data_IF_248170283667
#
_entry.id   IF_248170283667
#
_cell.length_a   1.000
_cell.length_b   1.000
_cell.length_c   1.000
_cell.angle_alpha   90.00
_cell.angle_beta   90.00
_cell.angle_gamma   90.00
#
_symmetry.space_group_name_H-M   'P 1'
#
loop_
_entity.id
_entity.type
_entity.pdbx_description
1 polymer ?
#
# COMPACT_ATOMS: atom_id res chain seq x y z
N UNK A 1 3.70 -7.69 16.88
CA UNK A 1 2.43 -6.66 17.25
C UNK A 1 1.32 -7.09 16.76
N UNK A 2 0.15 -7.05 17.57
CA UNK A 2 -1.16 -6.76 16.84
C UNK A 2 -1.25 -6.06 15.55
N UNK A 3 -1.59 -6.42 14.45
CA UNK A 3 -1.81 -5.49 13.30
C UNK A 3 -3.82 -4.70 13.72
N UNK A 4 -3.30 -3.37 13.85
CA UNK A 4 -4.26 -2.52 14.26
C UNK A 4 -5.60 -2.87 13.29
N UNK A 5 -5.57 -3.03 12.02
CA UNK A 5 -6.22 -3.26 10.67
C UNK A 5 -7.62 -4.57 10.93
N UNK A 6 -7.17 -5.29 11.60
CA UNK A 6 -8.40 -6.14 11.54
C UNK A 6 -9.62 -6.31 12.23
N UNK A 7 -9.73 -4.51 12.48
CA UNK A 7 -10.55 -4.31 13.08
C UNK A 7 -11.23 -2.87 11.99
N UNK A 8 -10.35 -3.11 10.37
CA UNK A 8 -11.11 -1.95 9.47
C UNK A 8 -12.46 -1.98 9.35
N UNK A 9 -12.99 -0.93 9.53
CA UNK A 9 -13.99 -0.57 9.43
C UNK A 9 -14.26 -0.46 7.41
N UNK A 10 -15.49 -0.44 6.89
CA UNK A 10 -15.45 -0.07 5.42
C UNK A 10 -15.15 0.96 4.77
N UNK A 11 -15.27 2.54 5.49
CA UNK A 11 -14.54 3.26 5.30
C UNK A 11 -13.41 3.45 4.66
N UNK A 12 -12.52 2.01 5.61
CA UNK A 12 -10.94 2.06 5.40
C UNK A 12 -10.47 2.07 3.71
N UNK A 13 -11.43 1.40 2.82
CA UNK A 13 -11.21 0.70 1.49
C UNK A 13 -11.31 2.33 0.99
N UNK A 14 -12.03 3.08 1.16
CA UNK A 14 -12.73 4.06 -0.11
C UNK A 14 -11.56 5.41 0.15
N UNK A 15 -11.06 5.75 1.31
CA UNK A 15 -10.47 7.28 1.65
C UNK A 15 -9.24 6.73 0.76
N UNK A 16 -8.72 5.66 1.14
CA UNK A 16 -7.14 5.15 1.14
C UNK A 16 -6.59 5.76 -0.54
N UNK A 17 -5.74 6.50 -1.14
CA UNK A 17 -5.34 6.28 -2.71
C UNK A 17 -5.54 5.30 -3.33
N UNK A 18 -5.38 5.15 -4.43
CA UNK A 18 -5.14 3.67 -5.23
C UNK A 18 -3.38 4.24 -5.89
N UNK A 19 -3.00 3.37 -6.64
CA UNK A 19 -1.78 3.84 -6.88
C UNK A 19 -1.58 4.30 -8.52
N UNK A 20 -0.64 5.29 -8.83
CA UNK A 20 -0.70 5.93 -9.85
C UNK A 20 -0.28 5.28 -10.95
N UNK A 21 -0.53 5.47 -11.93
CA UNK A 21 -0.61 4.53 -13.16
C UNK A 21 0.91 4.37 -13.80
N UNK A 22 1.61 5.47 -13.30
CA UNK A 22 3.35 4.57 -13.79
C UNK A 22 3.80 3.63 -12.55
N UNK A 23 3.50 3.60 -11.41
CA UNK A 23 3.93 2.92 -10.65
C UNK A 23 3.13 1.44 -10.95
N UNK A 24 2.18 1.57 -11.38
CA UNK A 24 1.38 -0.01 -11.67
C UNK A 24 2.12 -0.32 -12.83
N UNK A 25 2.05 0.64 -14.07
CA UNK A 25 3.08 0.21 -15.20
C UNK A 25 4.57 -0.23 -15.10
N UNK A 26 5.44 0.41 -14.18
CA UNK A 26 6.64 -0.11 -13.50
C UNK A 26 6.63 -1.95 -12.93
N UNK A 27 5.66 -1.81 -12.21
CA UNK A 27 5.56 -3.38 -11.20
C UNK A 27 4.92 -4.20 -13.04
N UNK A 28 4.67 -3.99 -14.12
CA UNK A 28 4.23 -5.10 -14.42
C UNK A 28 5.33 -4.92 -15.94
N UNK A 29 6.15 -4.02 -15.75
CA UNK A 29 7.36 -3.48 -16.90
C UNK A 29 7.99 -4.93 -17.10
N UNK A 30 8.08 -5.21 -18.70
CA UNK A 30 9.24 -6.09 -19.54
C UNK A 30 8.49 -7.59 -19.06
N UNK A 31 7.23 -7.70 -19.19
CA UNK A 31 6.43 -8.72 -19.37
C UNK A 31 5.01 -8.89 -20.15
N UNK A 32 4.45 -9.58 -20.67
CA UNK A 32 3.29 -9.52 -21.23
C UNK A 32 2.29 -9.92 -20.27
N UNK A 33 1.47 -8.69 -19.86
CA UNK A 33 0.42 -8.94 -18.42
C UNK A 33 -0.35 -10.05 -18.30
N UNK A 34 -0.67 -10.65 -19.89
CA UNK A 34 -1.47 -11.88 -19.48
C UNK A 34 -0.71 -13.32 -19.36
N UNK A 35 0.52 -13.45 -19.34
CA UNK A 35 1.51 -14.54 -18.78
C UNK A 35 2.13 -13.83 -17.63
N UNK A 36 2.04 -12.80 -17.30
CA UNK A 36 2.26 -12.29 -15.60
C UNK A 36 1.68 -12.79 -14.45
N UNK A 37 2.46 -13.36 -13.47
CA UNK A 37 1.80 -14.04 -12.15
C UNK A 37 2.21 -13.03 -11.21
N UNK A 38 1.50 -12.47 -10.39
CA UNK A 38 2.20 -11.65 -9.15
C UNK A 38 1.47 -12.10 -7.83
N UNK A 39 2.32 -12.35 -7.35
CA UNK A 39 1.86 -12.64 -5.73
C UNK A 39 1.54 -11.01 -5.28
N UNK A 40 0.54 -10.33 -4.89
CA UNK A 40 0.22 -9.42 -3.30
C UNK A 40 0.28 -9.33 -2.22
N UNK A 41 1.35 -9.19 -1.54
CA UNK A 41 1.63 -9.49 -0.41
C UNK A 41 0.72 -8.74 0.80
N UNK A 42 0.23 -8.88 1.80
CA UNK A 42 -0.78 -8.23 2.47
C UNK A 42 -1.64 -7.13 1.98
N UNK A 43 -2.04 -8.04 0.86
CA UNK A 43 -3.00 -6.54 -0.07
C UNK A 43 -4.34 -6.01 0.42
N UNK A 44 -5.10 -6.28 1.61
CA UNK A 44 -5.47 -5.52 2.39
C UNK A 44 -7.43 -5.92 1.52
N UNK A 45 -8.02 -4.38 1.37
CA UNK A 45 -9.20 -4.53 0.53
C UNK A 45 -8.66 -4.44 -0.59
N UNK A 46 -7.46 -4.64 -1.68
CA UNK A 46 -7.40 -5.02 -2.44
C UNK A 46 -7.07 -3.98 -3.88
N UNK A 47 -6.59 -2.98 -2.87
CA UNK A 47 -6.33 -1.65 -4.11
C UNK A 47 -5.49 -1.84 -5.25
N UNK A 48 -4.56 -2.52 -4.76
CA UNK A 48 -3.39 -2.66 -6.23
C UNK A 48 -4.05 -4.30 -6.94
N UNK A 49 -4.62 -5.45 -6.30
CA UNK A 49 -4.98 -5.93 -6.83
C UNK A 49 -5.64 -5.99 -7.59
N UNK A 50 -7.03 -4.74 -7.75
CA UNK A 50 -7.69 -4.31 -8.57
C UNK A 50 -7.07 -3.68 -9.73
N UNK A 51 -6.17 -2.79 -9.68
CA UNK A 51 -5.20 -1.72 -10.64
C UNK A 51 -4.38 -3.32 -11.48
N UNK A 52 -3.91 -4.28 -10.94
CA UNK A 52 -3.37 -5.27 -11.67
C UNK A 52 -3.90 -6.04 -12.29
N UNK A 53 -5.28 -6.31 -11.72
CA UNK A 53 -6.25 -7.14 -12.36
C UNK A 53 -6.70 -6.41 -13.66
N UNK A 54 -6.59 -5.06 -13.66
CA UNK A 54 -6.77 -4.50 -15.01
C UNK A 54 -6.23 -4.19 -15.96
N UNK A 55 -5.34 -4.88 -15.60
CA UNK A 55 -4.02 -5.24 -16.78
C UNK A 55 -3.68 -6.38 -17.32
N UNK A 56 -4.72 -7.52 -16.93
CA UNK A 56 -4.95 -8.69 -17.82
C UNK A 56 -3.88 -9.37 -16.58
N UNK A 57 -3.49 -9.16 -15.78
CA UNK A 57 -2.24 -9.92 -15.07
C UNK A 57 -2.67 -10.79 -14.06
N UNK A 58 -2.41 -11.98 -13.74
CA UNK A 58 -2.82 -12.84 -13.07
C UNK A 58 -2.85 -12.76 -11.36
N UNK A 59 -3.35 -12.47 -10.67
CA UNK A 59 -2.64 -12.37 -9.11
C UNK A 59 -3.26 -12.79 -8.05
N UNK A 60 -2.36 -13.40 -7.13
CA UNK A 60 -2.40 -14.30 -5.98
C UNK A 60 -2.34 -13.03 -4.69
N UNK A 61 -4.18 -12.61 -4.40
CA UNK A 61 -3.85 -11.44 -3.19
C UNK A 61 -3.72 -12.70 -2.32
N UNK A 62 -2.53 -12.16 -1.20
CA UNK A 62 -2.08 -12.86 0.10
C UNK A 62 -2.45 -11.87 1.26
N UNK A 63 -3.88 -12.65 2.17
CA UNK A 63 -4.37 -11.38 3.17
C UNK A 63 -4.53 -11.96 4.34
N UNK A 64 -4.40 -12.11 5.37
CA UNK A 64 -3.99 -12.58 6.91
C UNK A 64 -5.69 -12.20 7.41
N UNK A 65 -6.18 -11.01 7.02
CA UNK A 65 -7.18 -10.44 8.05
C UNK A 65 -8.67 -10.62 7.03
N UNK A 66 -9.63 -11.75 7.78
CA UNK A 66 -10.77 -12.13 7.43
C UNK A 66 -11.38 -10.93 6.46
N UNK A 67 -11.63 -10.38 7.15
CA UNK A 67 -12.53 -8.71 7.16
C UNK A 67 -11.80 -8.06 5.82
N UNK A 68 -10.56 -7.96 5.59
CA UNK A 68 -9.95 -7.35 4.47
C UNK A 68 -9.77 -8.26 3.25
N UNK A 69 -10.28 -9.30 3.15
CA UNK A 69 -10.60 -10.66 2.29
C UNK A 69 -11.82 -10.50 2.08
N UNK A 70 -13.04 -10.05 2.77
CA UNK A 70 -14.11 -9.98 2.38
C UNK A 70 -14.45 -8.97 1.59
N UNK A 71 -14.00 -7.75 2.19
CA UNK A 71 -14.07 -6.28 1.53
C UNK A 71 -13.35 -6.63 -0.12
N UNK A 72 -12.51 -7.28 -0.09
CA UNK A 72 -11.38 -7.16 -1.57
C UNK A 72 -12.68 -7.97 -2.56
N UNK A 73 -13.28 -9.35 -2.03
CA UNK A 73 -14.24 -9.86 -2.44
C UNK A 73 -15.56 -9.12 -3.25
N UNK A 74 -15.78 -8.21 -1.71
CA UNK A 74 -17.05 -7.31 -2.17
C UNK A 74 -16.78 -6.38 -3.65
N UNK A 75 -15.61 -6.11 -3.88
CA UNK A 75 -15.03 -4.60 -4.15
C UNK A 75 -14.51 -5.51 -6.19
N UNK A 76 -14.29 -6.67 -5.99
CA UNK A 76 -13.56 -7.30 -7.22
C UNK A 76 -14.32 -8.09 -7.59
N UNK A 77 -15.26 -8.69 -7.07
CA UNK A 77 -16.20 -10.00 -7.69
C UNK A 77 -15.37 -11.10 -7.77
N UNK A 78 -15.68 -11.82 -8.75
CA UNK A 78 -15.56 -13.05 -9.65
C UNK A 78 -14.76 -12.38 -10.54
N UNK A 79 -13.31 -13.11 -10.78
CA UNK A 79 -12.50 -13.05 -11.52
C UNK A 79 -11.40 -13.89 -11.78
N UNK A 80 -11.25 -14.69 -13.08
CA UNK A 80 -10.93 -15.68 -13.48
C UNK A 80 -8.97 -15.87 -13.05
N UNK A 81 -8.69 -14.40 -13.30
CA UNK A 81 -7.16 -14.18 -12.59
C UNK A 81 -7.04 -13.56 -11.25
N UNK A 82 -7.94 -13.82 -10.49
CA UNK A 82 -7.59 -13.68 -9.39
C UNK A 82 -7.92 -14.63 -8.15
N UNK A 83 -6.74 -15.16 -7.47
CA UNK A 83 -6.79 -16.02 -6.63
C UNK A 83 -6.64 -15.42 -5.24
N UNK A 84 -7.51 -15.74 -3.88
CA UNK A 84 -7.58 -14.72 -2.40
C UNK A 84 -6.89 -15.80 -1.67
N UNK A 85 -5.95 -15.82 -1.01
CA UNK A 85 -5.43 -16.59 -0.12
C UNK A 85 -5.21 -16.15 1.47
N UNK A 86 -5.73 -16.96 2.31
CA UNK A 86 -5.76 -16.94 3.92
C UNK A 86 -3.99 -17.22 3.87
N UNK A 87 -3.35 -16.13 4.27
CA UNK A 87 -1.73 -16.51 4.64
C UNK A 87 -1.21 -14.93 5.01
N UNK A 88 -0.04 -15.01 5.36
CA UNK A 88 0.85 -14.12 5.87
C UNK A 88 2.15 -14.25 4.94
N UNK A 89 2.86 -12.92 4.72
CA UNK A 89 3.82 -12.71 3.93
C UNK A 89 5.06 -13.85 4.24
N UNK A 90 5.49 -14.07 5.43
CA UNK A 90 6.13 -14.99 5.81
C UNK A 90 6.07 -16.36 5.65
N UNK A 91 4.89 -16.64 5.46
CA UNK A 91 4.01 -18.40 4.81
C UNK A 91 3.22 -18.28 3.95
N UNK A 92 3.42 -17.76 2.66
CA UNK A 92 2.20 -17.82 1.79
C UNK A 92 1.74 -18.85 1.62
N UNK A 93 2.51 -20.40 1.73
CA UNK A 93 1.36 -21.68 0.85
C UNK A 93 1.86 -21.99 -0.05
N UNK A 94 1.84 -20.67 -1.04
CA UNK A 94 2.37 -20.98 -2.28
C UNK A 94 3.13 -22.04 -2.71
N UNK A 95 3.61 -22.27 -4.07
CA UNK A 95 4.52 -23.74 -4.24
C UNK A 95 5.72 -22.86 -4.41
N UNK A 96 7.00 -23.53 -5.02
CA UNK A 96 8.10 -23.29 -5.12
C UNK A 96 8.24 -22.76 -6.49
N UNK A 97 8.48 -21.04 -6.24
CA UNK A 97 8.82 -20.51 -8.18
C UNK A 97 7.52 -21.00 -8.75
N UNK A 98 6.63 -20.10 -8.04
CA UNK A 98 5.11 -20.22 -8.79
C UNK A 98 4.57 -18.75 -9.27
N UNK A 99 5.58 -17.91 -8.80
CA UNK A 99 4.97 -16.46 -9.43
C UNK A 99 6.18 -15.53 -9.65
N UNK A 100 6.12 -14.66 -11.11
CA UNK A 100 7.04 -13.74 -11.62
C UNK A 100 7.56 -12.65 -10.88
N UNK A 101 6.51 -12.39 -10.02
CA UNK A 101 6.66 -11.20 -9.19
C UNK A 101 5.98 -11.20 -7.50
N UNK A 102 6.40 -10.80 -6.36
CA UNK A 102 5.66 -10.67 -4.97
C UNK A 102 6.00 -9.21 -5.24
N UNK A 103 5.31 -8.58 -4.95
CA UNK A 103 4.81 -7.22 -4.12
C UNK A 103 4.44 -6.96 -3.15
N UNK A 104 4.84 -5.73 -2.77
CA UNK A 104 4.07 -5.65 -1.23
C UNK A 104 3.99 -4.20 -1.26
N UNK A 105 3.03 -3.83 -1.29
CA UNK A 105 2.01 -2.29 -1.32
C UNK A 105 1.51 -2.01 0.09
N UNK A 106 2.36 -1.15 0.90
CA UNK A 106 1.99 -0.54 2.20
C UNK A 106 2.11 -1.27 2.87
N UNK A 107 2.52 -2.85 3.12
CA UNK A 107 2.59 -4.02 3.95
C UNK A 107 3.74 -4.32 4.46
N UNK A 108 5.31 -4.19 3.73
CA UNK A 108 6.28 -4.45 4.19
C UNK A 108 6.55 -4.03 5.68
N UNK A 109 6.66 -3.14 5.88
CA UNK A 109 6.72 -2.78 7.33
C UNK A 109 5.91 -3.45 8.43
N UNK A 110 5.22 -4.42 8.29
CA UNK A 110 4.40 -5.03 9.19
C UNK A 110 5.08 -6.67 9.29
N UNK A 111 6.00 -6.80 8.49
CA UNK A 111 6.71 -8.19 8.26
C UNK A 111 7.73 -8.36 9.08
N UNK A 112 8.10 -9.64 9.02
CA UNK A 112 9.79 -9.87 9.44
C UNK A 112 10.39 -10.17 8.30
N UNK A 113 11.12 -8.90 8.12
CA UNK A 113 11.84 -8.75 6.72
C UNK A 113 12.91 -9.92 6.49
N UNK A 114 13.54 -10.81 7.44
CA UNK A 114 14.24 -11.77 7.29
C UNK A 114 13.55 -12.87 6.48
N UNK A 115 12.16 -13.33 7.44
CA UNK A 115 11.20 -14.19 7.16
C UNK A 115 10.96 -14.18 5.46
N UNK A 116 9.63 -13.00 5.77
CA UNK A 116 9.20 -12.48 4.07
C UNK A 116 10.06 -12.35 3.52
N UNK A 117 11.50 -12.25 2.68
CA UNK A 117 12.56 -11.91 2.20
C UNK A 117 12.43 -13.69 1.45
N UNK A 118 12.66 -14.64 2.33
CA UNK A 118 13.09 -15.92 2.30
C UNK A 118 11.70 -16.52 1.52
N UNK A 119 10.73 -16.40 1.87
CA UNK A 119 9.34 -16.89 1.70
C UNK A 119 9.23 -16.63 0.38
N UNK A 120 9.59 -15.05 0.04
CA UNK A 120 9.59 -14.38 -1.61
C UNK A 120 10.63 -15.34 -1.80
N UNK A 121 11.93 -15.48 -1.67
CA UNK A 121 12.64 -16.10 -2.41
C UNK A 121 12.07 -17.78 -2.80
N UNK A 122 11.48 -17.97 -2.10
CA UNK A 122 10.91 -19.55 -2.33
C UNK A 122 10.11 -19.56 -3.67
N UNK A 123 9.28 -18.82 -3.36
CA UNK A 123 8.22 -18.47 -4.29
C UNK A 123 8.18 -17.51 -5.65
N UNK A 124 9.23 -17.04 -5.98
CA UNK A 124 9.11 -15.90 -7.01
C UNK A 124 10.91 -16.94 -8.13
N UNK A 125 10.07 -16.91 -8.96
CA UNK A 125 11.13 -17.62 -10.08
C UNK A 125 12.43 -17.36 -10.50
N UNK A 126 13.43 -18.18 -10.40
CA UNK A 126 14.45 -17.19 -10.38
C UNK A 126 14.95 -16.30 -11.85
N UNK A 127 15.49 -15.07 -11.34
CA UNK A 127 15.17 -13.59 -12.01
C UNK A 127 14.09 -13.22 -12.09
N UNK A 128 13.46 -13.18 -11.21
CA UNK A 128 12.08 -12.88 -11.20
C UNK A 128 12.19 -11.26 -9.98
N UNK A 129 11.23 -10.82 -9.67
CA UNK A 129 11.72 -9.61 -8.83
C UNK A 129 10.65 -9.12 -7.36
N UNK A 130 11.00 -9.22 -6.58
CA UNK A 130 10.55 -8.70 -4.99
C UNK A 130 10.46 -7.06 -5.47
N UNK A 131 8.94 -6.28 -4.84
CA UNK A 131 8.56 -5.15 -5.36
C UNK A 131 8.44 -4.63 -4.03
N UNK A 132 8.80 -3.38 -3.35
CA UNK A 132 8.12 -2.99 -2.37
C UNK A 132 7.84 -1.84 -2.82
N UNK A 133 6.11 -1.38 -2.51
CA UNK A 133 5.45 -0.04 -3.36
C UNK A 133 5.01 0.53 -1.69
N UNK A 134 5.17 2.16 -1.50
CA UNK A 134 4.83 2.73 -0.26
C UNK A 134 4.55 4.54 -1.28
N UNK A 135 3.28 4.65 -0.91
CA UNK A 135 2.62 5.54 -1.32
C UNK A 135 2.88 6.89 -0.33
N UNK A 136 3.16 8.22 -0.69
CA UNK A 136 3.26 8.75 0.61
C UNK A 136 2.27 9.93 0.39
N UNK A 137 2.53 11.15 1.31
CA UNK A 137 1.93 13.04 0.81
C UNK A 137 3.39 13.19 1.11
N UNK A 138 3.76 13.96 -0.40
CA UNK A 138 4.65 15.11 -0.44
C UNK A 138 4.94 15.74 0.73
N UNK A 139 5.42 15.49 1.73
CA UNK A 139 5.88 16.54 3.11
C UNK A 139 7.03 17.36 2.71
N UNK A 140 7.66 17.47 1.65
CA UNK A 140 8.21 18.55 1.02
C UNK A 140 7.32 19.87 0.62
N UNK A 141 6.02 19.61 0.67
CA UNK A 141 5.22 20.76 0.68
C UNK A 141 4.09 21.39 1.89
N UNK A 142 5.14 22.27 2.61
CA UNK A 142 4.49 22.89 3.62
C UNK A 142 3.70 22.72 4.59
N UNK A 143 2.20 22.22 3.32
CA UNK A 143 1.22 22.62 4.66
C UNK A 143 0.72 20.89 4.33
N UNK A 144 1.25 20.28 3.30
CA UNK A 144 1.30 18.64 3.26
C UNK A 144 1.92 18.00 4.32
N UNK A 145 3.23 18.93 4.88
CA UNK A 145 4.26 18.38 6.01
C UNK A 145 3.40 18.76 7.00
N UNK A 146 2.60 19.91 7.62
CA UNK A 146 1.80 20.48 8.89
C UNK A 146 0.86 19.13 8.77
N UNK A 147 -0.35 19.04 7.67
CA UNK A 147 -1.04 17.96 7.62
C UNK A 147 -0.46 16.47 8.00
N UNK A 148 0.32 15.88 7.77
CA UNK A 148 0.82 14.96 8.84
C UNK A 148 1.09 14.65 9.69
N UNK A 149 1.83 15.72 10.27
CA UNK A 149 1.89 16.02 11.63
C UNK A 149 0.81 16.01 12.56
N UNK A 150 -0.05 16.48 12.27
CA UNK A 150 -2.03 16.55 12.73
C UNK A 150 -1.86 15.01 12.57
N UNK A 151 -2.28 14.46 11.47
CA UNK A 151 -2.61 13.07 11.11
C UNK A 151 -1.51 11.81 11.93
N UNK A 152 -0.50 12.83 12.38
CA UNK A 152 0.40 11.76 13.35
C UNK A 152 1.09 10.21 12.13
N UNK A 153 0.77 10.93 11.02
CA UNK A 153 1.26 9.41 10.08
C UNK A 153 2.81 9.62 9.92
N UNK A 154 3.30 8.36 10.56
CA UNK A 154 4.76 8.40 11.69
C UNK A 154 5.68 7.19 10.18
N UNK A 155 4.87 7.04 8.96
CA UNK A 155 5.24 6.31 8.42
C UNK A 155 6.05 6.82 7.16
N UNK A 156 7.17 7.54 7.26
CA UNK A 156 7.83 8.10 5.89
C UNK A 156 8.36 7.34 5.57
N UNK A 157 8.96 6.66 4.87
CA UNK A 157 9.69 5.92 4.19
C UNK A 157 10.48 6.50 3.34
N UNK A 158 11.88 6.78 3.68
CA UNK A 158 12.87 7.69 2.93
C UNK A 158 13.46 7.08 1.59
N UNK A 159 13.40 7.98 0.61
CA UNK A 159 14.36 7.49 -0.59
C UNK A 159 15.63 6.90 -0.45
N UNK A 160 16.66 7.49 1.02
CA UNK A 160 17.74 7.26 1.15
C UNK A 160 17.53 6.44 1.96
N UNK A 161 16.80 5.19 1.99
CA UNK A 161 16.86 4.42 3.11
C UNK A 161 16.10 2.99 2.66
N UNK A 162 16.76 2.46 1.95
CA UNK A 162 16.69 1.20 1.05
C UNK A 162 15.61 0.30 2.20
N UNK A 163 14.43 -0.59 1.88
CA UNK A 163 13.87 -1.51 2.41
C UNK A 163 14.71 -3.06 3.22
N UNK A 164 14.95 -3.37 3.97
CA UNK A 164 16.19 -4.30 4.69
C UNK A 164 15.28 -5.35 3.89
N UNK A 165 16.41 -6.29 3.41
CA UNK A 165 16.02 -7.65 2.21
C UNK A 165 17.39 -8.77 2.84
N UNK A 166 17.23 -9.93 3.08
CA UNK A 166 18.34 -10.92 3.30
C UNK A 166 18.82 -10.40 1.61
N UNK A 167 20.27 -11.46 2.09
CA UNK A 167 21.34 -11.57 0.93
C UNK A 167 20.75 -12.47 -0.26
N UNK A 168 19.94 -13.42 -0.10
CA UNK A 168 19.22 -13.84 -1.61
C UNK A 168 18.46 -13.25 -2.61
N UNK A 169 18.39 -11.63 -1.94
CA UNK A 169 17.81 -10.57 -3.35
C UNK A 169 19.33 -9.84 -3.55
N UNK A 170 19.05 -9.14 -4.88
CA UNK A 170 19.89 -8.12 -5.22
C UNK A 170 19.95 -6.40 -4.27
N UNK A 171 20.64 -5.67 -4.23
CA UNK A 171 20.26 -4.39 -3.70
C UNK A 171 19.14 -3.88 -4.61
N UNK A 172 18.26 -3.53 -3.53
CA UNK A 172 16.98 -3.12 -4.23
C UNK A 172 17.44 -1.10 -5.06
N UNK A 173 16.71 -1.09 -5.56
CA UNK A 173 16.65 0.29 -7.04
C UNK A 173 15.41 0.64 -6.66
N UNK A 174 15.47 1.98 -6.61
CA UNK A 174 14.27 3.09 -6.28
C UNK A 174 13.76 3.58 -7.55
N UNK A 175 12.64 3.68 -7.83
CA UNK A 175 12.20 4.82 -8.62
C UNK A 175 10.73 5.59 -8.23
N UNK A 176 10.72 6.87 -7.86
CA UNK A 176 9.71 7.42 -7.59
C UNK A 176 8.72 8.15 -8.59
N UNK A 177 8.00 8.40 -8.11
CA UNK A 177 6.61 9.01 -9.03
C UNK A 177 6.18 9.83 -8.45
N UNK A 178 5.82 11.02 -8.86
CA UNK A 178 5.22 11.92 -8.31
C UNK A 178 4.14 12.04 -8.91
N UNK A 179 2.92 12.38 -7.89
CA UNK A 179 1.39 12.36 -8.52
C UNK A 179 0.60 13.12 -7.80
N UNK A 180 -0.63 13.22 -7.95
CA UNK A 180 -1.80 13.96 -7.37
C UNK A 180 -3.18 12.87 -7.48
N UNK A 181 -3.35 13.61 -6.19
CA UNK A 181 -4.76 13.19 -6.28
C UNK A 181 -5.94 14.18 -5.75
N UNK A 182 -6.84 13.71 -6.75
CA UNK A 182 -8.33 15.48 -6.56
C UNK A 182 -9.26 14.68 -5.41
N UNK A 183 -9.35 15.78 -4.13
CA UNK A 183 -9.89 14.97 -3.20
C UNK A 183 -11.01 15.96 -2.39
N UNK A 184 -11.65 15.86 -1.13
CA UNK A 184 -12.18 16.90 -0.47
C UNK A 184 -11.82 17.13 0.74
N UNK A 185 -11.84 17.99 1.40
CA UNK A 185 -11.63 18.14 2.87
C UNK A 185 -12.18 17.02 3.99
N UNK A 186 -13.42 16.72 3.46
CA UNK A 186 -14.31 16.20 4.38
C UNK A 186 -13.62 14.56 3.90
N UNK A 187 -12.72 14.20 3.01
CA UNK A 187 -12.16 12.99 2.64
C UNK A 187 -10.94 13.04 3.15
N UNK A 188 -10.13 14.11 3.49
CA UNK A 188 -8.62 14.13 4.28
C UNK A 188 -9.29 14.19 5.30
N UNK A 189 -10.31 14.44 5.89
CA UNK A 189 -10.62 14.17 7.37
C UNK A 189 -10.90 12.68 7.12
N UNK A 190 -11.96 12.09 6.81
CA UNK A 190 -11.72 10.66 6.91
C UNK A 190 -10.27 9.79 6.63
N UNK A 191 -9.70 10.02 5.65
CA UNK A 191 -8.17 9.62 5.46
C UNK A 191 -7.52 9.63 7.02
N UNK A 192 -7.67 10.64 7.63
CA UNK A 192 -7.21 10.84 9.28
C UNK A 192 -7.48 9.93 9.47
N UNK A 193 -8.88 8.98 9.48
CA UNK A 193 -9.35 8.44 10.55
C UNK A 193 -8.80 6.81 10.55
N UNK A 194 -8.03 6.86 8.85
CA UNK A 194 -7.73 5.37 8.53
C UNK A 194 -6.16 5.33 9.14
N UNK A 195 -5.69 6.44 9.57
CA UNK A 195 -4.01 5.98 9.66
C UNK A 195 -3.89 5.31 11.51
N UNK A 196 -2.81 4.19 12.03
CA UNK A 196 -2.58 3.36 12.46
C UNK A 196 -2.63 4.28 13.51
N UNK A 197 -1.70 5.35 14.24
CA UNK A 197 -1.93 6.03 15.12
C UNK A 197 -3.52 6.50 15.35
N UNK A 198 -4.19 6.85 14.44
CA UNK A 198 -5.52 6.89 15.26
C UNK A 198 -6.19 6.10 15.67
N UNK A 199 -6.22 5.08 15.26
CA UNK A 199 -6.64 3.41 15.20
C UNK A 199 -6.14 3.02 16.93
N UNK A 200 -4.70 3.35 16.69
CA UNK A 200 -4.62 3.01 18.52
C UNK A 200 -4.86 4.31 19.19
N UNK A 201 -5.13 5.68 19.18
CA UNK A 201 -5.59 6.66 19.79
C UNK A 201 -6.57 6.21 20.63
N UNK A 202 -6.31 6.72 22.16
CA UNK A 202 -7.90 7.07 23.32
C UNK A 202 -8.85 7.80 21.94
N UNK A 203 -10.31 8.04 22.71
CA UNK A 203 -11.24 8.57 22.13
C UNK A 203 -10.93 10.10 22.48
N UNK A 204 -10.49 10.66 23.63
CA UNK A 204 -10.49 11.97 23.27
C UNK A 204 -8.86 12.54 22.31
N UNK A 205 -7.48 11.52 22.51
CA UNK A 205 -6.95 11.00 20.86
C UNK A 205 -7.60 11.48 20.06
N UNK A 206 -8.66 10.56 19.68
CA UNK A 206 -9.31 11.04 18.07
C UNK A 206 -10.10 12.33 18.06
N UNK A 207 -10.84 12.72 18.84
CA UNK A 207 -11.67 14.06 18.90
C UNK A 207 -10.48 15.31 18.43
N UNK A 208 -9.35 15.02 19.87
CA UNK A 208 -8.70 16.13 19.46
C UNK A 208 -8.04 16.57 17.84
N UNK A 209 -7.42 15.49 17.25
CA UNK A 209 -6.95 14.99 16.00
C UNK A 209 -7.83 15.32 14.76
N UNK A 210 -9.04 15.04 14.95
CA UNK A 210 -10.58 15.46 14.16
C UNK A 210 -10.67 16.83 13.71
N UNK A 211 -10.47 17.61 15.41
CA UNK A 211 -10.87 18.73 15.71
C UNK A 211 -9.64 19.60 14.94
N UNK A 212 -7.93 19.25 15.54
CA UNK A 212 -7.16 19.98 14.97
C UNK A 212 -7.18 19.93 13.36
N UNK A 213 -7.51 18.78 12.39
CA UNK A 213 -7.59 18.93 11.20
C UNK A 213 -8.64 19.78 10.68
N UNK A 214 -9.95 19.84 11.58
CA UNK A 214 -10.89 20.65 10.99
C UNK A 214 -10.53 21.79 10.74
N UNK A 215 -10.15 22.50 11.70
CA UNK A 215 -9.65 23.76 11.93
C UNK A 215 -8.47 24.24 10.78
N UNK A 216 -7.23 23.09 10.51
CA UNK A 216 -6.17 23.33 9.60
C UNK A 216 -6.74 23.39 8.18
N UNK A 217 -7.80 22.48 7.86
CA UNK A 217 -8.33 22.42 6.99
C UNK A 217 -9.51 23.60 6.39
N UNK A 218 -10.10 24.22 7.03
CA UNK A 218 -11.24 25.24 7.15
C UNK A 218 -10.85 26.80 7.61
N UNK A 219 -10.24 26.54 8.42
CA UNK A 219 -9.81 28.04 9.27
C UNK A 219 -8.54 28.46 8.54
N UNK A 220 -7.47 27.46 8.78
CA UNK A 220 -6.09 27.53 8.94
C UNK A 220 -5.89 27.83 7.22
N UNK A 221 -6.49 27.09 6.18
CA UNK A 221 -6.07 26.56 4.78
C UNK A 221 -6.71 27.74 4.24
N UNK A 222 -8.28 27.84 4.85
CA UNK A 222 -9.42 28.47 4.15
C UNK A 222 -10.23 27.41 3.07
N UNK A 223 -10.23 26.12 2.87
CA UNK A 223 -10.89 25.19 2.21
C UNK A 223 -12.08 25.61 2.30
N UNK A 224 -13.02 25.50 1.35
CA UNK A 224 -14.50 25.95 1.47
C UNK A 224 -14.86 23.74 1.27
N UNK A 225 -16.17 23.90 2.17
CA UNK A 225 -16.99 22.39 2.00
C UNK A 225 -16.73 21.99 0.84
N UNK A 226 -16.83 20.74 0.44
CA UNK A 226 -16.94 19.93 -0.82
C UNK A 226 -16.05 20.61 -1.94
N UNK A 227 -15.50 21.46 -1.66
CA UNK A 227 -13.95 22.06 -2.59
C UNK A 227 -13.02 20.55 -3.23
N UNK A 228 -13.17 21.01 -4.31
CA UNK A 228 -12.04 19.79 -4.66
C UNK A 228 -9.79 20.67 -4.22
N UNK A 229 -10.05 19.90 -3.73
CA UNK A 229 -8.35 19.82 -3.50
C UNK A 229 -7.35 19.28 -4.09
N UNK A 230 -6.38 19.26 -4.26
CA UNK A 230 -5.45 18.80 -5.05
C UNK A 230 -4.41 18.31 -3.79
N UNK A 231 -3.95 17.06 -3.32
CA UNK A 231 -3.42 16.39 -2.56
C UNK A 231 -1.71 15.87 -3.19
N UNK A 232 -1.00 16.40 -2.73
CA UNK A 232 0.46 16.22 -3.51
C UNK A 232 0.67 14.63 -2.61
N UNK A 233 1.28 13.87 -3.92
CA UNK A 233 1.80 11.89 -3.23
C UNK A 233 3.04 12.15 -3.70
N UNK A 234 3.54 10.85 -3.29
CA UNK A 234 4.78 10.85 -4.11
C UNK A 234 4.32 8.82 -4.16
N UNK A 235 4.84 8.28 -4.75
CA UNK A 235 4.88 6.42 -5.11
C UNK A 235 6.73 6.01 -5.32
N UNK A 236 6.75 5.43 -3.98
CA UNK A 236 8.03 4.85 -4.14
C UNK A 236 7.94 3.42 -4.19
N UNK A 237 8.68 2.93 -5.25
CA UNK A 237 8.83 1.53 -6.14
C UNK A 237 10.69 1.10 -5.97
N UNK A 238 10.55 0.19 -5.01
CA UNK A 238 11.69 -0.85 -4.82
C UNK A 238 11.59 -1.71 -5.61
N UNK A 239 12.73 -2.43 -6.43
CA UNK A 239 12.54 -3.17 -6.89
C UNK A 239 14.52 -4.11 -6.65
N UNK A 240 14.53 -5.38 -6.36
CA UNK A 240 15.08 -6.00 -5.85
C UNK A 240 14.77 -7.38 -7.03
N UNK A 241 16.03 -8.21 -7.34
CA UNK A 241 15.87 -9.10 -8.30
C UNK A 241 16.40 -10.36 -7.48
N UNK A 242 15.91 -11.73 -7.64
CA UNK A 242 16.22 -12.61 -7.09
C UNK A 242 17.42 -13.27 -7.69
N UNK A 243 18.23 -13.61 -6.93
CA UNK A 243 19.66 -14.35 -7.26
C UNK A 243 19.26 -15.69 -8.39
N UNK A 244 20.41 -15.11 -8.83
CA UNK A 244 19.85 -16.79 -10.01
C UNK A 244 20.76 -18.16 -9.36
#
# INVERSE_FOLDING_TARGET
MTNPFRLATDSYGAVRPSYPRAAVEKIVEGAEASTLTIADVGAGTGKLTAALLSRGVKVTAIEPAQAMRDQMRQLLGEDANLEIVDACGESTGLPDSSVDRAVFAQSWHWMDAEAASAEMHRIVRPGGKLMIVWNQLDVTIPWVHRLTRIMRSGDVHRPDRPPLLNSQWSQPVLERFDWEEETTPEEILELGTTRSSYLRSTSAGREKMQANLRWYLYEHLGFAPHSTVILPYFTLVWTAYRAQ
#
